data_IF_276269543038
#
_entry.id   IF_276269543038
#
_cell.length_a   1.000
_cell.length_b   1.000
_cell.length_c   1.000
_cell.angle_alpha   90.00
_cell.angle_beta   90.00
_cell.angle_gamma   90.00
#
_symmetry.space_group_name_H-M   'P 1'
#
loop_
_entity.id
_entity.type
_entity.pdbx_description
1 polymer ?
#
# COMPACT_ATOMS: atom_id res chain seq x y z
N UNK A 1 -14.13 -4.03 8.14
CA UNK A 1 -13.54 -2.73 7.89
C UNK A 1 -12.54 -2.42 7.42
N UNK A 2 -12.47 -2.63 5.99
CA UNK A 2 -11.42 -2.55 4.97
C UNK A 2 -10.38 -1.54 4.48
N UNK A 3 -8.92 -1.42 4.47
CA UNK A 3 -8.51 -0.14 4.71
C UNK A 3 -8.69 0.41 3.30
N UNK A 4 -9.05 -0.20 2.47
CA UNK A 4 -9.30 0.39 0.97
C UNK A 4 -11.01 0.06 0.72
N UNK A 5 -11.91 0.26 1.54
CA UNK A 5 -12.98 -0.39 1.12
C UNK A 5 -13.92 -0.83 0.21
N UNK A 6 -14.72 -1.54 0.05
CA UNK A 6 -15.39 -2.24 -1.44
C UNK A 6 -15.22 -1.75 -2.35
N UNK A 7 -14.83 -0.76 -2.77
CA UNK A 7 -14.70 0.19 -4.08
C UNK A 7 -13.17 0.89 -4.30
N UNK A 8 -12.33 0.44 -3.69
CA UNK A 8 -10.79 0.54 -3.83
C UNK A 8 -10.96 0.73 -5.43
N UNK A 9 -10.77 1.90 -5.87
CA UNK A 9 -10.51 1.99 -7.74
C UNK A 9 -8.97 2.06 -7.87
N UNK A 10 -8.59 2.13 -8.56
CA UNK A 10 -7.41 2.14 -9.24
C UNK A 10 -6.34 3.75 -8.98
N UNK A 11 -7.88 4.37 -9.13
CA UNK A 11 -7.23 5.83 -8.85
C UNK A 11 -6.80 6.15 -7.40
N UNK A 12 -7.04 5.57 -6.59
CA UNK A 12 -6.68 5.33 -5.10
C UNK A 12 -5.30 4.94 -4.97
N UNK A 13 -5.04 3.98 -5.78
CA UNK A 13 -3.60 3.34 -5.62
C UNK A 13 -2.69 4.09 -6.44
N UNK A 14 -3.25 5.06 -7.63
CA UNK A 14 -2.48 6.08 -8.00
C UNK A 14 -2.27 7.21 -7.10
N UNK A 15 -3.13 7.77 -6.07
CA UNK A 15 -2.68 8.87 -5.33
C UNK A 15 -1.55 8.36 -4.37
N UNK A 16 -1.92 7.29 -3.63
CA UNK A 16 -1.49 6.58 -3.19
C UNK A 16 0.65 6.37 -3.58
N UNK A 17 0.53 6.06 -4.70
CA UNK A 17 1.71 5.46 -5.13
C UNK A 17 2.74 7.13 -5.88
N UNK A 18 2.01 8.08 -5.90
CA UNK A 18 2.32 9.91 -5.92
C UNK A 18 2.63 10.01 -4.34
N UNK A 19 2.15 10.04 -3.41
CA UNK A 19 2.18 10.70 -2.44
C UNK A 19 3.40 9.87 -2.00
N UNK A 20 3.75 8.10 -1.80
CA UNK A 20 4.77 7.79 -1.83
C UNK A 20 6.32 8.42 -2.38
N UNK A 21 6.32 8.26 -3.92
CA UNK A 21 7.14 8.81 -5.36
C UNK A 21 7.38 10.63 -4.89
N UNK A 22 6.69 11.05 -4.22
CA UNK A 22 6.63 12.22 -3.85
C UNK A 22 7.19 12.54 -2.21
N UNK A 23 7.77 11.31 -1.98
CA UNK A 23 8.06 11.09 -0.56
C UNK A 23 7.47 11.93 0.62
N UNK A 24 6.19 12.31 0.78
CA UNK A 24 5.41 13.07 1.33
C UNK A 24 4.82 11.73 2.68
N UNK A 25 4.97 10.69 2.12
CA UNK A 25 4.50 9.39 3.19
C UNK A 25 5.49 8.59 2.88
N UNK A 26 6.02 7.82 4.24
CA UNK A 26 6.39 6.66 3.68
C UNK A 26 5.80 5.20 4.43
N UNK A 27 6.02 3.92 4.74
CA UNK A 27 5.65 2.92 4.65
C UNK A 27 5.32 2.95 6.46
N UNK A 28 6.75 3.25 6.82
CA UNK A 28 7.23 2.73 8.34
C UNK A 28 5.68 4.35 8.84
N UNK A 29 5.73 5.42 8.97
CA UNK A 29 4.91 6.30 8.93
C UNK A 29 3.36 5.86 8.99
N UNK A 30 3.05 5.01 7.46
CA UNK A 30 1.46 4.66 7.38
C UNK A 30 1.27 3.77 8.57
N UNK A 31 2.60 2.88 8.89
CA UNK A 31 2.06 1.57 9.50
C UNK A 31 1.91 2.43 10.53
N UNK A 32 3.02 2.93 11.65
CA UNK A 32 3.28 3.42 12.90
C UNK A 32 1.75 4.34 13.01
N UNK A 33 0.78 4.91 12.25
CA UNK A 33 0.11 5.54 12.80
C UNK A 33 -1.35 4.58 12.66
N UNK A 34 -1.43 3.94 11.61
CA UNK A 34 -2.53 2.63 11.70
C UNK A 34 -1.60 2.03 13.07
N UNK A 35 -1.05 1.61 13.54
CA UNK A 35 -1.08 0.95 14.33
C UNK A 35 -1.79 1.67 15.82
N UNK A 36 -1.40 3.32 15.74
CA UNK A 36 -1.70 3.91 17.03
C UNK A 36 -2.98 4.17 16.56
N UNK A 37 -3.76 4.31 15.47
CA UNK A 37 -5.54 4.76 15.25
C UNK A 37 -6.09 3.76 15.10
N UNK A 38 -5.79 2.47 14.85
CA UNK A 38 -6.72 0.77 14.93
C UNK A 38 -6.57 -0.09 16.35
N UNK A 39 -6.76 1.08 17.21
CA UNK A 39 -6.76 0.01 18.73
C UNK A 39 -8.05 -0.06 19.31
N UNK A 40 -8.66 -1.19 19.46
CA UNK A 40 -9.74 -1.71 19.79
C UNK A 40 -10.23 -2.13 20.85
N UNK A 41 -10.30 -1.72 22.15
CA UNK A 41 -10.28 -2.54 23.31
C UNK A 41 -9.27 -2.79 24.04
N UNK A 42 -8.11 -1.61 23.70
CA UNK A 42 -6.98 -1.70 24.09
C UNK A 42 -6.00 -2.97 23.78
N UNK A 43 -6.52 -3.37 22.56
CA UNK A 43 -5.52 -4.11 21.25
C UNK A 43 -5.65 -4.07 19.98
N UNK A 44 -4.75 -4.29 19.51
CA UNK A 44 -4.34 -3.64 18.30
C UNK A 44 -4.75 -4.61 17.14
N UNK A 45 -5.46 -4.37 16.82
CA UNK A 45 -6.41 -4.59 15.77
C UNK A 45 -5.77 -4.84 14.27
N UNK A 46 -4.75 -3.96 14.23
CA UNK A 46 -4.13 -3.62 12.68
C UNK A 46 -2.83 -4.63 12.23
N UNK A 47 -3.08 -5.51 11.37
CA UNK A 47 -2.50 -6.47 10.78
C UNK A 47 -1.21 -5.53 9.90
N UNK A 48 -0.21 -5.78 10.67
CA UNK A 48 0.56 -5.17 9.24
C UNK A 48 1.26 -5.45 8.24
N UNK A 49 1.35 -7.03 8.57
CA UNK A 49 1.33 -8.33 7.42
C UNK A 49 0.08 -8.19 6.27
N UNK A 50 -1.05 -8.34 7.12
CA UNK A 50 -2.45 -8.08 6.25
C UNK A 50 -2.08 -6.79 4.91
N UNK A 51 -2.13 -5.84 6.11
CA UNK A 51 -1.88 -4.88 5.12
C UNK A 51 -1.03 -4.41 3.93
N UNK A 52 0.65 -4.81 3.98
CA UNK A 52 1.53 -5.17 3.24
C UNK A 52 1.08 -6.23 1.66
N UNK A 53 0.52 -7.08 2.55
CA UNK A 53 -0.48 -8.39 1.55
C UNK A 53 -1.70 -7.32 0.83
N UNK A 54 -2.28 -6.41 1.33
CA UNK A 54 -3.19 -5.55 0.65
C UNK A 54 -2.75 -5.02 -0.45
N UNK A 55 -1.87 -4.00 0.20
CA UNK A 55 -0.97 -3.31 -0.86
C UNK A 55 -0.44 -3.67 -2.02
N UNK A 56 -0.11 -5.18 -2.13
CA UNK A 56 0.59 -5.51 -3.35
C UNK A 56 -0.46 -6.28 -4.02
N UNK A 57 -1.28 -6.49 -3.42
CA UNK A 57 -2.37 -7.75 -4.22
C UNK A 57 -3.41 -6.73 -4.78
N UNK A 58 -2.79 -5.87 -5.88
CA UNK A 58 -3.84 -5.46 -7.20
C UNK A 58 -4.35 -6.10 -7.56
N UNK A 59 -4.36 -7.26 -7.99
CA UNK A 59 -4.80 -8.62 -9.22
C UNK A 59 -6.28 -8.80 -8.92
N UNK A 60 -6.83 -8.07 -7.83
CA UNK A 60 -8.10 -8.10 -7.79
C UNK A 60 -9.77 -6.77 -8.22
N UNK A 61 -8.71 -6.12 -8.86
CA UNK A 61 -8.70 -4.38 -9.31
C UNK A 61 -9.67 -4.80 -10.52
N UNK A 62 -11.34 -4.49 -10.50
CA UNK A 62 -12.03 -5.30 -11.28
C UNK A 62 -11.74 -3.52 -12.48
N UNK A 63 -11.07 -3.03 -12.33
CA UNK A 63 -10.88 -1.73 -12.99
C UNK A 63 -10.08 -1.48 -13.38
N UNK A 64 -9.02 -2.41 -14.05
CA UNK A 64 -7.47 -2.30 -14.33
C UNK A 64 -7.54 -1.54 -15.94
N UNK A 65 -8.49 -1.88 -16.59
CA UNK A 65 -8.26 -1.91 -17.99
C UNK A 65 -9.42 -0.01 -18.18
N UNK A 66 -10.00 0.29 -17.39
CA UNK A 66 -10.56 1.69 -17.19
C UNK A 66 -9.99 3.08 -17.36
N UNK A 67 -9.24 3.11 -16.65
CA UNK A 67 -8.52 4.14 -15.68
C UNK A 67 -7.21 4.90 -16.98
N UNK A 68 -6.24 4.02 -17.16
CA UNK A 68 -4.57 4.76 -17.71
C UNK A 68 -4.89 5.26 -19.27
N UNK A 69 -6.44 5.85 -19.59
CA UNK A 69 -6.60 6.45 -20.83
C UNK A 69 -6.87 8.45 -20.06
N UNK A 70 -7.36 8.94 -19.53
CA UNK A 70 -7.31 9.75 -18.92
C UNK A 70 -6.81 10.69 -18.36
N UNK A 71 -5.46 10.36 -17.48
CA UNK A 71 -4.54 11.22 -17.07
C UNK A 71 -3.18 10.50 -16.98
N UNK A 72 -2.77 9.39 -17.03
CA UNK A 72 -1.82 9.08 -17.12
C UNK A 72 -1.31 7.70 -18.02
N UNK A 73 -1.29 8.06 -19.41
CA UNK A 73 -1.19 7.52 -20.53
C UNK A 73 0.11 6.59 -20.59
N UNK A 74 1.18 6.99 -19.84
CA UNK A 74 2.13 6.16 -19.84
C UNK A 74 2.78 4.91 -18.63
N UNK A 75 2.02 5.08 -17.57
CA UNK A 75 2.31 4.24 -16.48
C UNK A 75 1.23 2.69 -16.36
N UNK A 76 1.97 2.11 -16.68
CA UNK A 76 1.36 0.50 -16.61
C UNK A 76 0.85 -0.02 -15.27
N UNK A 77 -0.34 -0.49 -15.18
CA UNK A 77 -0.14 -1.27 -14.45
C UNK A 77 0.49 -1.86 -13.28
N UNK A 78 1.73 -3.11 -13.97
CA UNK A 78 2.65 -3.55 -14.20
C UNK A 78 3.67 -2.72 -13.26
N UNK A 79 3.81 -1.22 -13.89
CA UNK A 79 4.63 -0.62 -12.97
C UNK A 79 4.82 -0.66 -11.40
N UNK A 80 3.18 -0.19 -11.57
CA UNK A 80 2.66 0.37 -10.22
C UNK A 80 2.82 -0.56 -8.99
N UNK A 81 2.38 -1.73 -9.53
CA UNK A 81 2.54 -3.21 -8.81
C UNK A 81 3.71 -3.55 -8.40
N UNK A 82 4.98 -3.51 -9.69
CA UNK A 82 6.27 -3.43 -9.28
C UNK A 82 7.01 -2.67 -8.21
N UNK A 83 6.55 -1.43 -8.65
CA UNK A 83 7.00 -0.43 -7.59
C UNK A 83 6.71 -0.82 -5.98
N UNK A 84 4.80 -1.00 -5.58
CA UNK A 84 4.51 -1.09 -4.62
C UNK A 84 5.34 -2.54 -3.78
N UNK A 85 5.81 -3.45 -4.80
CA UNK A 85 6.46 -4.82 -4.16
C UNK A 85 7.68 -4.21 -4.18
N UNK A 86 8.49 -3.43 -4.59
CA UNK A 86 9.89 -3.49 -4.35
C UNK A 86 9.68 -2.51 -3.20
N UNK A 87 8.77 -1.81 -2.64
CA UNK A 87 8.93 -0.79 -1.56
C UNK A 87 8.45 -1.40 -0.35
N UNK A 88 7.62 -2.51 -0.17
CA UNK A 88 7.66 -3.84 0.50
C UNK A 88 8.66 -4.64 0.78
N UNK A 89 9.42 -5.32 -0.17
CA UNK A 89 10.65 -5.90 0.02
C UNK A 89 11.39 -5.34 0.73
N UNK A 90 11.92 -3.56 -0.04
CA UNK A 90 12.72 -2.90 0.92
C UNK A 90 11.99 -2.79 2.60
N UNK A 91 11.17 -2.50 2.83
CA UNK A 91 10.34 -2.66 4.57
C UNK A 91 10.72 -3.63 4.85
N UNK A 92 10.33 -4.59 4.35
CA UNK A 92 10.36 -6.30 5.18
C UNK A 92 12.29 -6.22 5.80
N UNK A 93 12.96 -5.82 4.11
CA UNK A 93 14.41 -6.26 4.60
C UNK A 93 14.98 -5.25 5.53
N UNK A 94 14.62 -4.10 5.69
CA UNK A 94 14.83 -3.60 6.79
C UNK A 94 14.41 -4.02 8.26
N UNK A 95 13.06 -4.60 8.16
CA UNK A 95 12.72 -4.73 9.54
C UNK A 95 12.60 -6.69 10.44
N UNK A 96 13.12 -7.29 8.82
CA UNK A 96 13.68 -8.49 9.51
C UNK A 96 14.68 -8.49 9.46
N UNK A 97 16.10 -7.64 8.81
CA UNK A 97 17.68 -7.82 9.78
C UNK A 97 17.49 -7.08 11.10
N UNK A 98 16.41 -6.55 11.60
CA UNK A 98 16.39 -5.50 13.07
C UNK A 98 15.77 -7.26 14.17
N UNK A 99 15.41 -8.32 13.48
CA UNK A 99 15.07 -9.23 14.61
C UNK A 99 15.90 -10.33 15.26
N UNK A 100 17.30 -10.23 14.48
CA UNK A 100 18.32 -11.38 14.37
C UNK A 100 19.53 -10.21 15.58
N UNK A 101 19.22 -9.19 15.87
CA UNK A 101 20.30 -8.62 16.89
C UNK A 101 19.20 -8.59 18.24
#
# INVERSE_FOLDING_TARGET
MTFLGRRATIRDYLDIYYLFKLGIITLEEIISSANKKYIINHENVFSTRLFLEQIIYMKDLEDKDVAPNLLFSSLSPNEIENYFKSMVENYLNKHVIKQSN
#
